data_IF_183035544847
#
_entry.id   IF_183035544847
#
_cell.length_a   1.000
_cell.length_b   1.000
_cell.length_c   1.000
_cell.angle_alpha   90.00
_cell.angle_beta   90.00
_cell.angle_gamma   90.00
#
_symmetry.space_group_name_H-M   'P 1'
#
loop_
_entity.id
_entity.type
_entity.pdbx_description
1 polymer ?
#
# COMPACT_ATOMS: atom_id res chain seq x y z
N UNK A 1 -7.27 -0.05 14.97
CA UNK A 1 -5.78 0.25 14.22
C UNK A 1 -5.32 1.58 14.48
N UNK A 2 -4.76 2.19 14.60
CA UNK A 2 -3.89 3.21 14.79
C UNK A 2 -2.40 3.66 14.56
N UNK A 3 -1.65 4.79 14.16
CA UNK A 3 -0.54 4.79 13.89
C UNK A 3 -0.28 6.34 15.10
N UNK A 4 0.99 5.70 16.08
CA UNK A 4 1.35 6.91 16.52
C UNK A 4 2.50 7.66 16.23
N UNK A 5 3.16 6.58 14.90
CA UNK A 5 4.46 6.75 14.68
C UNK A 5 5.30 5.93 15.46
N UNK A 6 5.17 5.35 16.24
CA UNK A 6 6.40 4.51 17.08
C UNK A 6 7.07 5.09 18.50
N UNK A 7 8.14 5.02 17.93
CA UNK A 7 9.34 5.67 18.31
C UNK A 7 10.06 6.40 18.03
N UNK A 8 9.56 7.09 16.41
CA UNK A 8 9.87 7.81 15.60
C UNK A 8 8.13 8.57 15.82
N UNK A 9 7.95 9.08 16.63
CA UNK A 9 6.44 9.39 17.63
C UNK A 9 6.08 10.92 16.57
N UNK A 10 4.85 10.86 15.88
CA UNK A 10 4.43 11.97 15.09
C UNK A 10 4.09 13.07 16.12
N UNK A 11 4.20 14.27 15.95
CA UNK A 11 4.14 15.56 16.14
C UNK A 11 3.00 16.51 16.15
N UNK A 12 1.96 15.87 14.81
CA UNK A 12 0.78 16.35 14.05
C UNK A 12 0.07 15.60 13.82
N UNK A 13 -1.12 15.96 13.74
CA UNK A 13 -2.04 15.28 12.65
C UNK A 13 -2.70 13.94 13.49
N UNK A 14 -1.95 13.72 14.60
CA UNK A 14 -2.11 12.23 14.84
C UNK A 14 -3.14 12.02 15.38
N UNK A 15 -4.85 12.64 15.42
CA UNK A 15 -5.93 12.03 15.46
C UNK A 15 -6.60 11.66 14.67
N UNK A 16 -5.97 11.85 13.15
CA UNK A 16 -6.25 11.79 11.49
C UNK A 16 -5.89 9.94 11.81
N UNK A 17 -5.03 9.08 12.66
CA UNK A 17 -4.24 8.56 12.02
C UNK A 17 -5.37 6.59 12.30
N UNK A 18 -6.14 7.07 12.87
CA UNK A 18 -7.45 6.37 12.56
C UNK A 18 -7.59 6.10 11.46
N UNK A 19 -7.60 7.06 10.61
CA UNK A 19 -7.83 6.48 9.16
C UNK A 19 -6.65 5.67 8.51
N UNK A 20 -5.71 5.43 8.84
CA UNK A 20 -4.25 4.68 8.75
C UNK A 20 -4.78 3.16 8.54
N UNK A 21 -5.98 2.56 8.59
CA UNK A 21 -6.45 1.49 8.18
C UNK A 21 -7.60 1.69 7.12
N UNK A 22 -7.38 2.81 6.03
CA UNK A 22 -7.79 3.07 5.02
C UNK A 22 -7.81 1.80 3.95
N UNK A 23 -6.69 1.48 3.35
CA UNK A 23 -6.48 0.42 2.75
C UNK A 23 -7.23 -1.10 2.82
N UNK A 24 -7.33 -1.21 4.06
CA UNK A 24 -8.08 -2.36 4.73
C UNK A 24 -9.59 -2.22 4.60
N UNK A 25 -9.92 -0.67 4.80
CA UNK A 25 -11.53 -0.59 5.07
C UNK A 25 -11.93 -0.66 3.50
N UNK A 26 -11.37 -0.22 2.08
CA UNK A 26 -11.47 -0.02 1.26
C UNK A 26 -11.20 -1.42 0.78
N UNK A 27 -10.79 -2.34 1.15
CA UNK A 27 -10.50 -4.21 0.59
C UNK A 27 -12.26 -4.38 1.43
N UNK A 28 -12.13 -4.37 2.55
CA UNK A 28 -13.38 -5.47 3.10
C UNK A 28 -14.66 -4.05 2.42
N UNK A 29 -14.73 -3.34 1.93
CA UNK A 29 -15.85 -2.78 1.42
C UNK A 29 -16.74 -3.22 0.07
N UNK A 30 -14.85 -3.24 -0.64
CA UNK A 30 -14.81 -4.17 -2.17
C UNK A 30 -15.50 -5.67 -2.08
N UNK A 31 -15.25 -5.91 -1.04
CA UNK A 31 -15.18 -7.52 -0.53
C UNK A 31 -17.19 -7.58 -0.73
N UNK A 32 -17.47 -6.58 0.09
CA UNK A 32 -18.81 -6.51 -0.05
C UNK A 32 -19.58 -6.14 -1.25
N UNK A 33 -18.84 -5.99 -1.62
CA UNK A 33 -19.83 -5.21 -3.31
C UNK A 33 -19.70 -6.16 -3.94
N UNK A 34 -18.25 -6.86 -4.56
CA UNK A 34 -18.11 -8.04 -4.63
C UNK A 34 -19.22 -9.69 -4.78
N UNK A 35 -19.00 -9.82 -3.15
CA UNK A 35 -19.86 -10.39 -2.65
C UNK A 35 -21.33 -10.71 -3.45
N UNK A 36 -21.24 -9.44 -3.27
CA UNK A 36 -23.35 -8.84 -3.56
C UNK A 36 -23.05 -9.27 -5.28
N UNK A 37 -22.46 -8.41 -6.23
CA UNK A 37 -22.16 -9.46 -8.14
C UNK A 37 -21.73 -10.35 -8.16
N UNK A 38 -21.24 -11.14 -7.18
CA UNK A 38 -20.65 -12.83 -7.53
C UNK A 38 -20.15 -12.79 -8.98
N UNK A 39 -18.89 -11.53 -9.10
CA UNK A 39 -18.53 -11.87 -10.71
C UNK A 39 -17.58 -13.25 -10.92
N UNK A 40 -18.35 -14.19 -11.76
CA UNK A 40 -17.97 -15.61 -12.19
C UNK A 40 -16.63 -15.57 -13.23
N UNK A 41 -15.54 -16.51 -13.04
CA UNK A 41 -14.33 -16.91 -13.59
C UNK A 41 -13.47 -16.50 -12.96
N UNK A 42 -13.76 -15.49 -12.07
CA UNK A 42 -12.41 -15.02 -11.19
C UNK A 42 -12.26 -15.48 -10.02
N UNK A 43 -11.38 -15.86 -8.92
CA UNK A 43 -10.92 -15.92 -7.87
C UNK A 43 -10.36 -14.70 -6.57
N UNK A 44 -11.02 -14.41 -5.32
CA UNK A 44 -10.50 -13.51 -5.57
C UNK A 44 -10.11 -13.38 -3.72
N UNK A 45 -8.71 -13.10 -3.50
CA UNK A 45 -8.50 -13.21 -1.76
C UNK A 45 -7.99 -11.84 -1.72
N UNK A 46 -8.77 -11.45 -0.87
CA UNK A 46 -8.90 -10.40 0.03
C UNK A 46 -7.78 -10.44 1.54
N UNK A 47 -6.73 -10.10 1.20
CA UNK A 47 -5.95 -9.79 2.76
C UNK A 47 -5.72 -8.46 3.16
N UNK A 48 -5.84 -8.62 4.47
CA UNK A 48 -5.52 -7.47 5.55
C UNK A 48 -4.42 -7.64 6.34
N UNK A 49 -3.52 -6.86 6.20
CA UNK A 49 -2.13 -6.68 7.04
C UNK A 49 -2.63 -5.88 8.62
N UNK A 50 -3.12 -6.38 9.62
CA UNK A 50 -3.94 -5.74 10.44
C UNK A 50 -3.12 -5.29 11.71
N UNK A 51 -2.73 -4.21 12.10
CA UNK A 51 -1.84 -3.90 13.20
C UNK A 51 -1.83 -2.64 13.93
N UNK A 52 -1.12 -2.40 15.12
CA UNK A 52 -1.72 -0.97 15.42
C UNK A 52 -0.14 -0.65 16.33
N UNK A 53 0.53 0.43 15.82
CA UNK A 53 1.65 1.57 16.11
C UNK A 53 1.74 1.69 16.99
N UNK A 54 2.12 1.45 18.48
CA UNK A 54 1.62 2.21 19.31
C UNK A 54 3.70 2.45 20.03
N UNK A 55 3.85 3.79 20.77
CA UNK A 55 4.77 3.70 21.43
C UNK A 55 5.07 2.47 22.80
N UNK A 56 5.61 1.69 23.28
CA UNK A 56 5.70 1.22 24.26
C UNK A 56 7.16 0.57 24.24
N UNK A 57 7.36 -0.15 26.08
CA UNK A 57 8.74 -0.74 25.88
C UNK A 57 8.96 -1.96 25.43
N UNK A 58 8.18 -2.41 24.82
CA UNK A 58 8.34 -3.47 23.73
C UNK A 58 8.15 -3.37 22.06
N UNK A 59 8.35 -2.00 22.04
CA UNK A 59 8.32 -1.70 20.64
C UNK A 59 9.61 -1.63 19.61
N UNK A 60 9.59 -1.82 18.66
CA UNK A 60 11.09 -2.04 17.88
C UNK A 60 11.06 -0.35 17.73
N UNK A 61 12.46 -0.21 17.57
CA UNK A 61 13.38 0.72 17.58
C UNK A 61 14.21 1.26 16.65
N UNK A 62 14.41 2.18 16.18
CA UNK A 62 15.48 2.65 14.81
C UNK A 62 16.58 2.04 14.67
N UNK A 63 17.01 1.83 13.95
CA UNK A 63 18.09 0.54 13.72
C UNK A 63 18.05 -0.51 14.16
N UNK A 64 17.04 -1.23 14.38
CA UNK A 64 16.22 -2.86 14.57
C UNK A 64 16.53 -3.25 13.04
N UNK A 65 17.37 -4.30 12.93
CA UNK A 65 17.08 -5.07 11.71
C UNK A 65 16.12 -6.44 11.61
N UNK A 66 15.06 -6.14 11.05
CA UNK A 66 13.72 -6.87 10.83
C UNK A 66 14.13 -8.08 9.91
N UNK A 67 13.68 -9.71 10.04
CA UNK A 67 13.61 -10.12 8.85
C UNK A 67 12.36 -10.68 8.89
N UNK A 68 12.30 -10.76 7.40
CA UNK A 68 10.82 -10.68 6.73
C UNK A 68 10.32 -12.23 6.14
N UNK A 69 9.33 -12.70 6.44
CA UNK A 69 8.74 -14.43 5.78
C UNK A 69 9.47 -14.48 4.90
N UNK A 70 10.00 -13.66 3.49
CA UNK A 70 11.08 -14.83 2.51
C UNK A 70 12.41 -14.50 2.99
N UNK A 71 12.48 -14.34 4.59
CA UNK A 71 14.28 -14.30 4.45
C UNK A 71 14.38 -12.54 4.54
N UNK A 72 14.44 -11.86 3.68
CA UNK A 72 14.95 -10.70 3.55
C UNK A 72 15.00 -9.82 4.68
N UNK A 73 16.36 -9.44 4.99
CA UNK A 73 16.62 -8.55 6.18
C UNK A 73 15.89 -7.26 5.85
N UNK A 74 15.45 -6.35 6.81
CA UNK A 74 15.49 -4.73 6.64
C UNK A 74 15.59 -3.86 8.09
N UNK A 75 16.77 -2.89 7.81
CA UNK A 75 16.69 -1.86 8.87
C UNK A 75 15.80 -0.90 8.96
N UNK A 76 15.44 -0.52 10.16
CA UNK A 76 14.23 0.12 10.30
C UNK A 76 15.34 1.60 10.74
N UNK A 77 14.90 2.53 10.22
CA UNK A 77 15.49 3.72 10.25
C UNK A 77 14.20 5.07 10.60
N UNK A 78 12.78 4.57 10.54
CA UNK A 78 11.70 5.13 11.08
C UNK A 78 10.89 4.43 10.80
N UNK A 79 10.41 4.38 12.17
CA UNK A 79 9.03 3.81 12.93
C UNK A 79 7.82 4.03 12.31
N UNK A 80 7.58 4.91 12.06
CA UNK A 80 7.14 6.20 11.10
C UNK A 80 6.84 5.44 9.71
N UNK A 81 7.30 4.38 9.27
CA UNK A 81 6.92 4.17 7.79
C UNK A 81 7.11 2.47 8.02
N UNK A 82 6.07 2.04 8.87
CA UNK A 82 5.72 0.79 9.41
C UNK A 82 4.42 0.22 8.70
N UNK A 83 3.49 0.47 7.72
CA UNK A 83 2.54 0.31 6.92
C UNK A 83 3.24 -0.34 6.25
N UNK A 84 4.42 -0.14 5.51
CA UNK A 84 5.28 -1.30 4.47
C UNK A 84 6.06 -2.37 5.09
N UNK A 85 6.52 -1.90 6.80
CA UNK A 85 6.92 -3.30 7.18
C UNK A 85 5.65 -4.01 7.32
N UNK A 86 4.20 -4.24 7.76
CA UNK A 86 3.66 -4.96 7.74
C UNK A 86 2.64 -5.27 6.75
N UNK A 87 2.87 -4.54 5.81
CA UNK A 87 2.45 -5.04 3.83
C UNK A 87 3.40 -6.10 3.64
N UNK A 88 4.93 -5.70 3.69
CA UNK A 88 5.67 -6.71 3.38
C UNK A 88 5.55 -8.27 3.40
N UNK A 89 4.94 -9.18 5.04
CA UNK A 89 4.60 -9.86 4.97
C UNK A 89 3.46 -10.64 4.50
N UNK A 90 2.66 -9.58 4.30
CA UNK A 90 1.43 -9.69 3.56
C UNK A 90 1.42 -10.16 2.11
N UNK A 91 2.48 -9.31 1.74
CA UNK A 91 2.74 -9.74 -0.14
C UNK A 91 3.42 -10.92 -0.07
N UNK A 92 4.33 -10.85 0.98
CA UNK A 92 4.90 -12.49 0.55
C UNK A 92 3.64 -13.65 1.22
N UNK A 93 2.77 -13.53 1.76
CA UNK A 93 2.00 -14.36 2.22
C UNK A 93 0.78 -14.53 1.15
N UNK A 94 0.54 -13.41 0.16
CA UNK A 94 0.08 -13.45 -0.98
C UNK A 94 -0.10 -13.75 -2.04
N UNK A 95 1.44 -13.63 -2.38
CA UNK A 95 2.64 -14.25 -3.29
C UNK A 95 2.77 -15.72 -3.30
N UNK A 96 3.10 -15.97 -2.22
CA UNK A 96 3.78 -17.50 -2.19
C UNK A 96 2.97 -18.47 -1.21
N UNK A 97 2.19 -18.18 -0.23
CA UNK A 97 0.93 -18.65 0.36
C UNK A 97 -0.09 -19.49 -0.69
N UNK A 98 -0.69 -17.87 -0.61
CA UNK A 98 -1.80 -18.19 -1.65
C UNK A 98 -1.79 -18.14 -2.94
N UNK A 99 -0.46 -17.97 -3.91
CA UNK A 99 0.06 -18.25 -4.88
C UNK A 99 -1.14 -17.00 -5.90
N UNK A 100 -1.47 -15.77 -5.57
CA UNK A 100 -1.95 -15.01 -6.62
C UNK A 100 -1.43 -15.05 -7.63
N UNK A 101 -2.22 -14.56 -9.07
CA UNK A 101 -1.11 -14.34 -9.76
C UNK A 101 -1.60 -13.12 -10.53
N UNK A 102 -1.46 -12.05 -9.55
CA UNK A 102 -2.22 -10.22 -9.94
C UNK A 102 -2.09 -10.06 -8.67
N UNK A 103 -1.28 -8.77 -8.04
CA UNK A 103 -2.07 -8.40 -6.63
C UNK A 103 -1.81 -7.30 -6.93
N UNK A 104 -2.87 -6.56 -6.11
CA UNK A 104 -3.05 -5.00 -6.41
C UNK A 104 -3.25 -4.95 -4.69
N UNK A 105 -2.59 -3.71 -4.48
CA UNK A 105 -2.04 -3.19 -2.64
C UNK A 105 -2.88 -2.02 -2.66
N UNK A 106 -3.68 -1.79 -1.11
CA UNK A 106 -3.93 -0.40 -1.28
C UNK A 106 -3.82 -0.05 0.10
N UNK A 107 -2.81 1.27 0.18
CA UNK A 107 -2.49 1.38 1.63
C UNK A 107 -2.66 3.08 1.95
N UNK A 108 -2.24 3.62 2.97
CA UNK A 108 -2.32 4.87 3.19
C UNK A 108 -0.76 5.18 3.44
N UNK A 109 -0.08 4.78 2.39
CA UNK A 109 0.94 4.96 3.12
C UNK A 109 2.36 6.13 2.78
N UNK A 110 1.84 6.97 2.02
CA UNK A 110 2.89 8.12 2.37
C UNK A 110 2.06 8.92 2.46
N UNK A 111 2.73 10.22 2.99
CA UNK A 111 2.35 11.50 3.45
C UNK A 111 2.81 12.67 1.93
N UNK A 112 4.25 11.79 1.46
CA UNK A 112 4.48 12.16 -0.06
C UNK A 112 3.53 12.09 -1.32
N UNK A 113 2.93 11.20 -1.45
CA UNK A 113 1.62 10.72 -2.35
C UNK A 113 0.88 12.27 -1.90
N UNK A 114 0.38 12.66 -0.57
CA UNK A 114 -0.32 13.38 -0.99
C UNK A 114 0.08 15.15 -1.01
N UNK A 115 1.26 15.21 -0.86
CA UNK A 115 2.11 16.48 -1.16
C UNK A 115 2.17 16.46 -2.82
N UNK A 116 2.30 15.22 -3.40
CA UNK A 116 2.49 15.22 -4.73
C UNK A 116 1.10 15.54 -5.83
N UNK A 117 0.11 14.66 -5.56
CA UNK A 117 -1.19 14.63 -5.98
C UNK A 117 -2.36 15.37 -5.03
N UNK A 118 -2.10 15.76 -3.56
CA UNK A 118 -3.02 16.58 -3.48
C UNK A 118 -3.86 15.63 -2.20
N UNK A 119 -5.41 15.72 -1.95
CA UNK A 119 -6.22 14.65 -1.68
C UNK A 119 -7.57 14.30 -2.48
N UNK A 120 -7.57 14.36 -3.41
CA UNK A 120 -8.65 14.07 -4.46
C UNK A 120 -7.82 12.89 -5.54
N UNK A 121 -6.86 12.51 -5.47
CA UNK A 121 -6.33 11.45 -6.57
C UNK A 121 -5.20 10.31 -5.86
N UNK A 122 -5.69 9.37 -5.82
CA UNK A 122 -4.31 8.18 -5.80
C UNK A 122 -3.20 7.92 -6.62
N UNK A 123 -2.00 7.73 -5.75
CA UNK A 123 -0.74 7.40 -6.75
C UNK A 123 -1.04 5.84 -6.79
N UNK A 124 -0.52 5.68 -8.25
CA UNK A 124 -0.57 4.10 -8.54
C UNK A 124 0.67 4.07 -9.37
N UNK A 125 1.25 2.99 -8.63
CA UNK A 125 2.54 2.56 -9.02
C UNK A 125 2.97 1.13 -9.11
N UNK A 126 2.95 0.64 -10.98
CA UNK A 126 3.01 -0.65 -11.76
C UNK A 126 4.17 -0.41 -12.25
N UNK A 127 5.15 -1.33 -12.45
CA UNK A 127 6.08 -1.65 -14.12
C UNK A 127 5.02 -2.54 -15.12
N UNK A 128 3.78 -3.20 -14.77
CA UNK A 128 2.95 -3.51 -15.76
C UNK A 128 1.91 -2.48 -16.38
N UNK A 129 2.11 -2.42 -17.65
CA UNK A 129 1.55 -1.27 -18.51
C UNK A 129 0.11 -1.97 -18.69
N UNK A 130 -0.27 -2.95 -18.42
CA UNK A 130 -1.83 -3.54 -18.75
C UNK A 130 -2.57 -3.25 -17.42
N UNK A 131 -1.71 -3.44 -16.52
CA UNK A 131 -2.43 -3.13 -15.22
C UNK A 131 -2.53 -1.49 -14.43
N UNK A 132 -1.69 -1.03 -14.81
CA UNK A 132 -1.66 0.28 -14.97
C UNK A 132 -2.96 0.69 -15.75
N UNK A 133 -3.16 0.16 -16.85
CA UNK A 133 -4.34 0.67 -17.99
C UNK A 133 -5.33 0.20 -17.20
N UNK A 134 -5.47 -1.45 -16.95
CA UNK A 134 -6.93 -1.59 -15.98
C UNK A 134 -7.30 -0.88 -15.28
N UNK A 135 -6.64 -0.60 -13.65
CA UNK A 135 -6.55 0.68 -13.27
C UNK A 135 -6.91 2.03 -13.30
N UNK A 136 -6.19 2.80 -14.67
CA UNK A 136 -7.18 3.56 -14.82
C UNK A 136 -8.72 3.70 -15.46
N UNK A 137 -8.73 2.47 -16.30
CA UNK A 137 -9.94 2.41 -16.49
C UNK A 137 -11.17 2.34 -15.93
N UNK A 138 -10.34 1.58 -14.62
CA UNK A 138 -11.67 1.14 -13.32
C UNK A 138 -11.89 3.00 -12.54
N UNK A 139 -10.71 3.66 -12.85
CA UNK A 139 -10.42 5.34 -11.98
C UNK A 139 -11.61 5.68 -12.67
N UNK A 140 -12.01 6.17 -13.86
CA UNK A 140 -12.59 6.83 -15.14
C UNK A 140 -13.98 6.30 -14.69
N UNK A 141 -14.45 4.93 -14.61
CA UNK A 141 -15.52 4.44 -14.48
C UNK A 141 -16.25 4.59 -13.50
N UNK A 142 -15.29 4.62 -12.17
CA UNK A 142 -15.83 4.46 -10.60
C UNK A 142 -16.07 5.95 -10.22
N UNK A 143 -14.94 6.77 -10.76
CA UNK A 143 -14.57 8.65 -10.45
C UNK A 143 -13.67 8.33 -9.43
N UNK A 144 -13.01 7.22 -8.54
CA UNK A 144 -12.02 7.08 -7.52
C UNK A 144 -10.85 7.25 -8.36
N UNK A 145 -10.67 8.39 -8.50
CA UNK A 145 -9.49 9.23 -9.22
C UNK A 145 -8.44 9.07 -9.09
N UNK A 146 -7.28 8.30 -10.07
CA UNK A 146 -6.03 7.91 -9.84
C UNK A 146 -5.00 8.72 -10.64
N UNK A 147 -4.09 8.45 -10.29
CA UNK A 147 -2.71 8.94 -11.73
C UNK A 147 -1.09 8.09 -11.21
N UNK A 148 -1.00 7.36 -12.70
CA UNK A 148 0.08 6.38 -12.81
C UNK A 148 1.72 7.43 -12.20
N UNK A 149 2.30 6.20 -11.37
CA UNK A 149 3.52 7.05 -10.87
C UNK A 149 4.45 6.71 -11.41
N UNK A 150 5.88 7.21 -11.76
CA UNK A 150 7.01 6.54 -12.08
C UNK A 150 7.60 5.41 -11.19
N UNK A 151 8.06 4.55 -11.26
CA UNK A 151 9.20 3.73 -11.04
C UNK A 151 10.54 3.29 -11.43
N UNK A 152 11.30 4.40 -11.58
CA UNK A 152 12.91 4.56 -11.71
C UNK A 152 13.72 3.51 -11.22
N UNK A 153 14.42 2.16 -11.80
CA UNK A 153 15.18 1.60 -10.99
C UNK A 153 16.61 2.03 -10.39
N UNK A 154 16.96 2.97 -10.46
CA UNK A 154 17.96 3.80 -9.53
C UNK A 154 17.19 4.38 -8.22
N UNK A 155 16.22 4.66 -8.13
CA UNK A 155 15.69 4.52 -7.18
C UNK A 155 15.81 3.76 -6.02
N UNK A 156 16.23 2.44 -6.39
CA UNK A 156 16.07 1.26 -5.32
C UNK A 156 17.47 1.51 -4.76
N UNK A 157 18.38 2.07 -5.02
CA UNK A 157 19.95 2.95 -4.84
C UNK A 157 19.47 3.36 -3.13
N UNK A 158 18.18 4.45 -3.14
CA UNK A 158 18.13 5.09 -2.09
C UNK A 158 17.47 3.96 -1.15
N UNK A 159 17.37 2.54 -1.08
CA UNK A 159 16.35 1.34 -0.27
C UNK A 159 17.48 0.59 0.17
N UNK A 160 19.42 1.26 -0.05
CA UNK A 160 20.32 0.22 0.35
C UNK A 160 20.85 0.38 1.83
N UNK A 161 20.59 -0.29 2.41
CA UNK A 161 21.47 -0.94 3.61
C UNK A 161 22.32 -1.44 3.91
N UNK A 162 23.59 -1.51 5.16
CA UNK A 162 24.98 -1.50 5.12
C UNK A 162 24.94 -2.22 5.89
N UNK A 163 23.48 -3.00 6.74
CA UNK A 163 23.96 -3.68 7.66
C UNK A 163 22.83 -4.52 7.56
N UNK A 164 21.70 -4.26 6.44
CA UNK A 164 20.67 -5.03 6.28
C UNK A 164 20.61 -5.06 4.60
N UNK A 165 19.44 -5.77 4.62
CA UNK A 165 19.74 -6.05 2.62
C UNK A 165 18.78 -4.54 2.24
N UNK A 166 17.52 -4.58 2.73
CA UNK A 166 17.22 -3.11 2.81
C UNK A 166 16.99 -2.44 3.78
N UNK A 167 16.83 -0.54 3.76
CA UNK A 167 16.54 0.13 4.55
C UNK A 167 14.73 0.56 4.64
N UNK A 168 13.99 0.60 5.37
CA UNK A 168 12.37 0.54 5.18
C UNK A 168 12.19 2.70 4.74
N UNK A 169 13.34 2.93 4.73
CA UNK A 169 12.87 4.70 4.26
C UNK A 169 14.06 4.64 3.01
N UNK A 170 13.89 5.86 2.23
CA UNK A 170 14.52 6.31 1.42
C UNK A 170 14.88 7.98 1.92
N UNK A 171 15.25 8.70 1.31
CA UNK A 171 15.57 10.10 0.95
C UNK A 171 13.82 10.56 1.48
N UNK A 172 14.19 11.92 2.27
CA UNK A 172 12.85 13.00 1.89
C UNK A 172 12.19 13.08 0.57
N UNK A 173 13.22 13.11 -0.94
CA UNK A 173 12.80 13.38 -2.15
C UNK A 173 12.56 11.78 -2.52
N UNK A 174 10.93 11.86 -3.23
CA UNK A 174 10.29 10.69 -3.86
C UNK A 174 10.03 10.11 -3.25
N UNK A 175 9.42 10.24 -1.90
CA UNK A 175 9.54 9.20 -0.57
C UNK A 175 7.96 8.33 -1.29
N UNK A 176 7.12 8.92 -2.11
CA UNK A 176 6.11 7.45 -2.47
C UNK A 176 6.62 6.65 -3.72
N UNK A 177 7.67 7.12 -4.04
CA UNK A 177 8.35 5.52 -5.27
C UNK A 177 9.08 4.83 -4.46
N UNK A 178 10.17 5.58 -3.29
CA UNK A 178 10.73 4.35 -2.56
C UNK A 178 10.10 3.75 -1.89
N UNK A 179 8.93 4.08 -1.51
CA UNK A 179 7.82 3.22 -0.74
C UNK A 179 7.40 2.04 -1.38
N UNK A 180 7.08 2.59 -2.50
CA UNK A 180 6.37 1.90 -3.99
C UNK A 180 7.73 0.69 -4.27
N UNK A 181 9.04 1.08 -4.40
CA UNK A 181 10.03 0.21 -4.48
C UNK A 181 10.53 -0.85 -3.37
N UNK A 182 10.24 -0.29 -2.75
CA UNK A 182 10.55 -0.95 -0.94
C UNK A 182 9.35 -2.30 -1.31
N UNK A 183 8.02 -1.87 -1.40
CA UNK A 183 7.17 -3.20 -1.63
C UNK A 183 7.31 -4.16 -2.70
N UNK A 184 7.89 -3.74 -3.63
CA UNK A 184 8.19 -4.18 -5.04
C UNK A 184 9.02 -5.85 -4.34
N UNK A 185 10.25 -5.40 -3.58
CA UNK A 185 10.67 -6.83 -2.71
C UNK A 185 10.35 -7.20 -2.26
N UNK A 186 8.98 -7.95 -2.33
CA UNK A 186 8.17 -8.72 -1.31
C UNK A 186 7.29 -9.05 -2.62
N UNK A 187 7.37 -8.89 -3.79
CA UNK A 187 6.24 -9.47 -4.67
C UNK A 187 7.35 -10.18 -6.20
N UNK A 188 7.18 -11.45 -6.24
CA UNK A 188 7.90 -12.62 -7.56
C UNK A 188 7.82 -11.41 -8.60
N UNK A 189 8.97 -11.38 -9.44
CA UNK A 189 9.50 -10.44 -10.47
C UNK A 189 8.47 -10.52 -11.30
N UNK A 190 8.17 -11.82 -11.60
CA UNK A 190 7.06 -12.49 -12.58
C UNK A 190 5.80 -12.10 -12.87
N UNK A 191 4.97 -10.85 -11.81
CA UNK A 191 4.03 -11.59 -11.38
C UNK A 191 3.09 -9.92 -11.67
N UNK A 192 2.33 -9.45 -12.28
CA UNK A 192 1.59 -8.24 -12.29
C UNK A 192 1.24 -7.83 -10.74
N UNK A 193 1.67 -6.62 -10.03
CA UNK A 193 1.70 -5.93 -8.93
C UNK A 193 1.83 -4.43 -9.42
N UNK A 194 0.81 -3.91 -8.62
CA UNK A 194 0.28 -2.25 -7.84
C UNK A 194 0.22 -1.84 -7.10
N UNK A 195 0.91 -1.21 -6.15
CA UNK A 195 0.70 -0.27 -4.85
C UNK A 195 -0.16 0.78 -5.20
N UNK A 196 -1.14 0.93 -4.84
CA UNK A 196 -2.01 2.81 -4.83
C UNK A 196 -2.35 3.15 -3.14
N UNK A 197 -1.19 3.73 -3.22
CA UNK A 197 -1.29 5.20 -2.11
C UNK A 197 -2.54 5.97 -2.25
N UNK A 198 -3.17 5.77 -1.36
CA UNK A 198 -4.68 6.35 -1.08
C UNK A 198 -4.66 7.12 0.00
N UNK A 199 -3.66 7.50 0.74
CA UNK A 199 -3.14 8.79 1.96
C UNK A 199 -3.63 9.60 1.58
N UNK A 200 -4.14 10.22 0.45
CA UNK A 200 -4.47 11.74 -0.26
C UNK A 200 -6.39 11.44 0.00
N UNK A 201 -6.52 10.91 -0.53
CA UNK A 201 -8.71 10.52 -1.21
C UNK A 201 -9.33 9.67 0.19
N UNK A 202 -8.33 9.00 1.32
CA UNK A 202 -9.26 8.01 1.92
C UNK A 202 -10.18 8.73 3.00
N UNK A 203 -9.62 10.11 3.34
CA UNK A 203 -10.90 10.78 4.17
C UNK A 203 -10.38 12.46 3.81
N UNK A 204 -11.75 13.03 4.20
CA UNK A 204 -12.14 14.47 3.87
C UNK A 204 -12.13 15.32 5.21
N UNK A 205 -12.42 16.32 5.50
CA UNK A 205 -13.29 17.16 6.74
C UNK A 205 -14.71 17.34 6.80
N UNK A 206 -15.39 17.04 5.29
CA UNK A 206 -16.77 17.61 5.55
C UNK A 206 -17.62 15.91 6.14
N UNK A 207 -16.79 14.31 5.43
CA UNK A 207 -17.34 13.39 5.57
C UNK A 207 -16.81 12.38 6.18
N UNK A 208 -15.59 12.26 6.81
CA UNK A 208 -14.92 11.66 7.70
C UNK A 208 -14.32 11.03 6.46
N UNK A 209 -14.26 9.85 6.98
CA UNK A 209 -13.89 8.32 5.88
C UNK A 209 -14.58 9.08 4.53
N UNK A 210 -13.79 8.98 3.24
CA UNK A 210 -14.59 8.52 1.93
C UNK A 210 -14.76 7.90 0.92
N UNK A 211 -14.27 6.63 2.08
CA UNK A 211 -14.43 5.14 1.07
C UNK A 211 -14.13 4.49 -0.29
N UNK A 212 -13.07 5.74 -0.43
CA UNK A 212 -12.00 5.57 -1.59
C UNK A 212 -11.87 4.41 -1.68
N UNK A 213 -11.46 3.61 -3.06
CA UNK A 213 -11.04 2.45 -3.60
C UNK A 213 -11.65 1.36 -3.20
N UNK A 214 -13.05 1.19 -2.64
CA UNK A 214 -13.94 0.43 -2.58
C UNK A 214 -14.42 -0.05 -4.17
N UNK A 215 -14.42 1.26 -4.37
CA UNK A 215 -15.56 0.97 -5.98
C UNK A 215 -14.30 0.82 -7.09
N UNK A 216 -12.93 1.53 -7.08
CA UNK A 216 -12.11 0.88 -7.48
C UNK A 216 -11.65 -0.35 -8.06
N UNK A 217 -11.38 -1.46 -6.56
CA UNK A 217 -11.19 -2.25 -6.33
C UNK A 217 -12.19 -3.48 -6.87
N UNK A 218 -14.12 -3.14 -6.96
CA UNK A 218 -14.62 -3.27 -7.12
C UNK A 218 -14.71 -3.31 -8.80
N UNK A 219 -14.68 -2.54 -9.45
CA UNK A 219 -14.85 -2.74 -10.45
C UNK A 219 -13.63 -2.85 -11.51
N UNK A 220 -12.53 -2.72 -10.59
CA UNK A 220 -11.17 -4.02 -11.80
C UNK A 220 -11.58 -5.63 -11.57
N UNK A 221 -12.06 -6.06 -10.38
CA UNK A 221 -12.23 -7.25 -10.80
C UNK A 221 -13.38 -7.88 -11.63
N UNK A 222 -14.85 -6.97 -11.56
CA UNK A 222 -15.84 -7.19 -12.41
C UNK A 222 -15.28 -7.05 -13.77
N UNK A 223 -14.21 -5.63 -14.34
CA UNK A 223 -13.41 -5.70 -15.40
C UNK A 223 -12.68 -7.19 -15.93
N UNK A 224 -11.72 -7.39 -14.76
CA UNK A 224 -11.42 -8.70 -14.97
C UNK A 224 -11.57 -10.27 -15.34
N UNK A 225 -12.98 -10.03 -14.36
CA UNK A 225 -14.00 -11.15 -14.77
C UNK A 225 -14.93 -11.76 -15.91
N UNK A 226 -14.91 -10.48 -17.02
CA UNK A 226 -15.06 -10.64 -18.33
C UNK A 226 -13.97 -10.96 -19.18
N UNK A 227 -12.63 -10.52 -19.22
CA UNK A 227 -11.52 -11.20 -20.12
C UNK A 227 -11.94 -12.98 -20.10
#
# INVERSE_FOLDING_TARGET
>A
MFDTGGYNIKTAMMELMKFDCGGSAAVFGAARAIAALAPEGVEVHFCVAACENMISSKSYVPSDILTASNGKTIEVLNTDAEGRLTLADALVFADEELGCDKIVELSTLTGACMVALGKGLSGVFTKDDDLAKQIADASEATGDKSWRMPMPDEYNELLESKIADIQNIGTRYGGAITAALFLQNFVSKDKPFAHVDIAGPVWDDASGATGYGAKLVTELIVQESKQ
#
